data_IF_504033224449
#
_entry.id   IF_504033224449
#
_cell.length_a   1.000
_cell.length_b   1.000
_cell.length_c   1.000
_cell.angle_alpha   90.00
_cell.angle_beta   90.00
_cell.angle_gamma   90.00
#
_symmetry.space_group_name_H-M   'P 1'
#
loop_
_entity.id
_entity.type
_entity.pdbx_description
1 polymer ?
#
# COMPACT_ATOMS: atom_id res chain seq x y z
N UNK A 1 9.13 6.94 -12.16
CA UNK A 1 8.50 6.76 -12.15
C UNK A 1 7.42 7.22 -10.38
N UNK A 2 7.52 8.46 -10.24
CA UNK A 2 6.51 8.38 -9.12
C UNK A 2 4.90 9.33 -9.75
N UNK A 3 4.85 9.20 -11.14
CA UNK A 3 3.70 9.83 -11.53
C UNK A 3 2.55 8.40 -11.12
N UNK A 4 1.55 9.40 -10.35
CA UNK A 4 0.68 8.67 -9.86
C UNK A 4 0.83 8.00 -8.76
N UNK A 5 1.72 8.12 -7.67
CA UNK A 5 1.90 8.15 -6.69
C UNK A 5 1.66 8.64 -5.81
N UNK A 6 0.83 8.83 -4.68
CA UNK A 6 0.70 9.44 -3.62
C UNK A 6 1.19 9.43 -2.12
N UNK A 7 1.44 10.28 -1.24
CA UNK A 7 2.02 9.41 0.50
C UNK A 7 1.15 10.41 1.21
N UNK A 8 0.38 9.97 1.62
CA UNK A 8 0.08 10.75 3.12
C UNK A 8 0.06 9.94 4.25
N UNK A 9 0.48 10.90 5.17
CA UNK A 9 0.93 10.96 6.48
C UNK A 9 0.15 11.28 7.51
N UNK A 10 0.18 10.59 8.23
CA UNK A 10 -0.86 11.03 10.00
C UNK A 10 0.21 11.87 10.44
N UNK A 11 0.02 12.97 10.72
CA UNK A 11 0.67 13.55 11.20
C UNK A 11 0.31 13.81 12.85
N UNK A 12 1.44 14.03 14.04
CA UNK A 12 0.63 13.41 15.28
C UNK A 12 -0.32 15.15 15.42
N UNK A 13 -1.40 14.82 15.77
CA UNK A 13 -2.31 16.00 16.41
C UNK A 13 -3.59 15.98 15.40
N UNK A 14 -2.97 14.94 14.28
CA UNK A 14 -4.12 15.21 13.00
C UNK A 14 -5.23 14.32 13.87
N UNK A 15 -6.80 14.97 13.17
CA UNK A 15 -8.08 13.85 13.71
C UNK A 15 -7.95 13.08 12.24
N UNK A 16 -8.52 11.68 13.01
CA UNK A 16 -9.34 10.88 11.64
C UNK A 16 -9.55 11.60 10.66
N UNK A 17 -10.80 12.15 10.96
CA UNK A 17 -11.25 13.28 10.02
C UNK A 17 -10.51 13.61 9.26
N UNK A 18 -9.90 14.78 9.51
CA UNK A 18 -9.16 15.02 8.92
C UNK A 18 -7.77 14.43 8.08
N UNK A 19 -7.65 13.14 8.30
CA UNK A 19 -6.74 12.44 7.69
C UNK A 19 -7.84 11.52 6.65
N UNK A 20 -9.30 11.83 6.40
CA UNK A 20 -9.61 10.81 5.77
C UNK A 20 -10.14 12.24 4.68
N UNK A 21 -10.32 13.22 4.88
CA UNK A 21 -10.62 14.35 3.58
C UNK A 21 -9.86 14.21 3.09
N UNK A 22 -8.49 14.37 3.89
CA UNK A 22 -7.14 14.48 2.70
C UNK A 22 -7.15 13.57 1.39
N UNK A 23 -7.19 12.18 1.84
CA UNK A 23 -7.38 11.09 0.88
C UNK A 23 -8.80 11.13 0.09
N UNK A 24 -9.62 11.27 0.53
CA UNK A 24 -10.93 11.40 -0.13
C UNK A 24 -10.74 12.62 -1.29
N UNK A 25 -10.06 13.58 -0.76
CA UNK A 25 -10.19 14.82 -1.82
C UNK A 25 -8.67 14.02 -2.80
N UNK A 26 -8.20 13.05 -2.64
CA UNK A 26 -7.66 12.75 -3.79
C UNK A 26 -7.77 11.61 -4.40
N UNK A 27 -8.69 11.01 -3.95
CA UNK A 27 -9.52 9.74 -4.75
C UNK A 27 -10.56 10.31 -5.79
N UNK A 28 -11.36 11.65 -5.49
CA UNK A 28 -11.85 12.27 -5.92
C UNK A 28 -11.58 12.56 -7.43
N UNK A 29 -10.27 13.10 -7.11
CA UNK A 29 -8.92 13.95 -8.53
C UNK A 29 -8.79 12.44 -8.90
N UNK A 30 -8.60 11.40 -8.85
CA UNK A 30 -8.71 10.56 -9.85
C UNK A 30 -9.81 9.65 -10.49
N UNK A 31 -10.93 10.20 -10.07
CA UNK A 31 -12.24 10.08 -10.70
C UNK A 31 -12.27 8.51 -10.83
N UNK A 32 -13.20 7.92 -11.76
CA UNK A 32 -13.01 6.57 -12.16
C UNK A 32 -11.55 5.66 -12.22
N UNK A 33 -10.62 6.18 -11.72
CA UNK A 33 -9.60 5.41 -11.76
C UNK A 33 -9.34 4.15 -10.54
N UNK A 34 -8.81 3.45 -10.92
CA UNK A 34 -8.74 1.67 -10.17
C UNK A 34 -7.19 2.34 -9.05
N UNK A 35 -7.42 2.21 -7.57
CA UNK A 35 -6.76 2.92 -6.91
C UNK A 35 -6.03 1.53 -6.26
N UNK A 36 -4.83 0.98 -5.61
CA UNK A 36 -4.26 0.56 -4.84
C UNK A 36 -3.60 0.99 -3.72
N UNK A 37 -4.11 0.34 -2.56
CA UNK A 37 -3.81 1.32 -1.33
C UNK A 37 -2.41 0.77 -0.62
N UNK A 38 -1.27 1.22 -0.38
CA UNK A 38 -0.36 0.21 0.21
C UNK A 38 -0.45 0.98 1.86
N UNK A 39 -0.68 0.18 2.77
CA UNK A 39 -0.51 1.26 4.15
C UNK A 39 0.39 0.43 5.25
N UNK A 40 1.10 0.71 6.16
CA UNK A 40 2.26 0.13 6.75
C UNK A 40 1.53 -1.02 7.69
N UNK A 41 0.69 -0.13 8.44
CA UNK A 41 0.40 -1.37 9.61
C UNK A 41 -1.44 -2.00 9.67
N UNK A 42 -1.65 -3.09 9.78
CA UNK A 42 -3.25 -3.73 9.68
C UNK A 42 -4.17 -3.17 10.77
N UNK A 43 -4.91 -2.35 10.99
CA UNK A 43 -5.76 -1.83 12.28
C UNK A 43 -5.57 -0.27 12.42
N UNK A 44 -4.29 0.33 11.94
CA UNK A 44 -4.02 1.64 11.95
C UNK A 44 -5.21 2.58 11.72
N UNK A 45 -4.92 3.50 11.60
CA UNK A 45 -5.84 5.14 11.09
C UNK A 45 -5.37 4.97 9.39
N UNK A 46 -4.19 5.21 8.85
CA UNK A 46 -4.70 4.77 7.47
C UNK A 46 -4.96 3.54 6.72
N UNK A 47 -5.23 2.54 7.81
CA UNK A 47 -5.80 1.28 7.16
C UNK A 47 -7.32 1.22 7.20
N UNK A 48 -7.53 1.44 8.73
CA UNK A 48 -9.13 1.87 8.94
C UNK A 48 -9.81 2.63 7.59
N UNK A 49 -8.85 4.10 7.37
CA UNK A 49 -9.40 4.79 6.56
C UNK A 49 -10.04 4.27 5.36
N UNK A 50 -8.93 3.61 4.72
CA UNK A 50 -8.87 3.47 3.65
C UNK A 50 -10.03 1.95 3.25
N UNK A 51 -10.34 1.27 4.33
CA UNK A 51 -11.30 0.51 4.36
C UNK A 51 -12.73 1.13 4.05
N UNK A 52 -12.77 2.22 5.16
CA UNK A 52 -13.93 3.08 5.25
C UNK A 52 -14.48 3.38 3.74
N UNK A 53 -13.31 4.26 3.29
CA UNK A 53 -13.39 4.91 1.81
C UNK A 53 -13.73 3.50 0.83
N UNK A 54 -13.17 2.56 0.96
CA UNK A 54 -13.38 1.12 -0.12
C UNK A 54 -14.79 1.34 -0.26
N UNK A 55 -15.52 1.48 0.63
CA UNK A 55 -16.85 1.35 -0.08
C UNK A 55 -17.63 2.16 -0.77
N UNK A 56 -17.16 3.16 -1.00
CA UNK A 56 -17.43 4.46 -1.90
C UNK A 56 -16.46 4.24 -3.31
N UNK A 57 -15.04 4.12 -2.91
CA UNK A 57 -14.37 4.14 -4.55
C UNK A 57 -13.84 2.67 -4.98
N UNK A 58 -13.35 2.56 -5.82
CA UNK A 58 -12.95 1.52 -6.36
C UNK A 58 -11.39 1.30 -5.98
N UNK A 59 -11.25 0.23 -4.85
CA UNK A 59 -9.80 0.56 -4.12
C UNK A 59 -9.42 -0.58 -3.76
N UNK A 60 -8.38 -1.43 -4.03
CA UNK A 60 -7.51 -2.13 -3.08
C UNK A 60 -6.65 -2.03 -1.76
N UNK A 61 -6.34 -2.57 -0.61
CA UNK A 61 -5.71 -2.26 0.17
C UNK A 61 -4.87 -3.41 0.49
N UNK A 62 -3.47 -3.32 0.84
CA UNK A 62 -2.67 -4.33 1.15
C UNK A 62 -1.86 -3.69 2.41
N UNK A 63 -1.86 -4.25 3.66
CA UNK A 63 -1.20 -3.86 4.98
C UNK A 63 0.18 -4.40 4.61
N UNK A 64 0.85 -3.89 5.61
CA UNK A 64 2.35 -4.65 5.93
C UNK A 64 3.72 -4.05 4.88
N UNK A 65 3.09 -2.60 4.24
CA UNK A 65 3.87 -2.23 3.59
C UNK A 65 5.60 -2.10 3.88
N UNK A 66 6.19 -2.52 3.26
CA UNK A 66 8.06 -2.37 3.29
C UNK A 66 8.58 -2.57 2.15
N UNK A 67 9.74 -1.73 1.98
CA UNK A 67 10.19 -1.11 1.14
C UNK A 67 10.40 -2.02 -0.17
N UNK A 68 10.59 -3.55 -0.01
CA UNK A 68 10.51 -4.61 -0.75
C UNK A 68 9.61 -4.59 -1.63
N UNK A 69 8.36 -4.74 -1.01
CA UNK A 69 6.96 -4.78 -1.96
C UNK A 69 6.74 -3.59 -2.44
N UNK A 70 6.89 -2.32 -2.11
CA UNK A 70 6.62 -0.92 -2.46
C UNK A 70 7.52 -1.08 -3.86
N UNK A 71 9.12 -1.53 -3.85
CA UNK A 71 9.23 -1.40 -4.87
C UNK A 71 8.68 -2.07 -6.15
N UNK A 72 8.50 -3.48 -5.74
CA UNK A 72 8.07 -4.43 -6.69
C UNK A 72 6.73 -3.66 -7.52
N UNK A 73 5.75 -3.83 -6.35
CA UNK A 73 4.44 -3.06 -7.52
C UNK A 73 4.38 -1.99 -7.93
N UNK A 74 5.14 -1.09 -7.32
CA UNK A 74 5.35 0.12 -8.60
C UNK A 74 5.91 0.13 -9.56
N UNK A 75 7.05 -1.30 -9.91
CA UNK A 75 8.25 -1.46 -10.93
C UNK A 75 6.95 -2.43 -11.84
N UNK A 76 5.85 -2.57 -11.67
CA UNK A 76 4.68 -3.66 -12.16
C UNK A 76 3.55 -2.97 -12.20
N UNK A 77 2.84 -1.61 -11.76
CA UNK A 77 2.25 -1.15 -11.77
C UNK A 77 1.04 -1.07 -13.26
N UNK A 78 2.80 -0.61 -13.88
CA UNK A 78 1.84 -0.70 -15.51
C UNK A 78 1.64 -1.76 -16.35
N UNK A 79 1.86 -2.73 -15.93
CA UNK A 79 2.26 -4.36 -16.66
C UNK A 79 1.57 -4.87 -16.16
N UNK A 80 0.71 -5.40 -15.12
CA UNK A 80 -0.61 -6.00 -14.35
C UNK A 80 -0.83 -5.27 -14.01
N UNK A 81 -2.45 -6.29 -14.19
CA UNK A 81 -4.02 -5.37 -13.51
C UNK A 81 -3.88 -5.57 -12.07
N UNK A 82 -4.78 -4.66 -11.64
CA UNK A 82 -4.86 -4.46 -10.36
C UNK A 82 -4.51 -5.65 -9.26
N UNK A 83 -5.51 -6.80 -9.54
CA UNK A 83 -5.83 -7.49 -8.47
C UNK A 83 -4.03 -8.55 -8.66
N UNK A 84 -3.24 -8.73 -10.11
CA UNK A 84 -1.74 -9.52 -9.88
C UNK A 84 -1.22 -8.55 -9.10
N UNK A 85 -1.30 -7.35 -9.40
CA UNK A 85 -0.47 -6.38 -7.94
C UNK A 85 -0.70 -6.98 -6.81
N UNK A 86 -1.83 -7.34 -6.24
CA UNK A 86 -2.22 -7.32 -4.83
C UNK A 86 -1.51 -8.73 -4.71
N UNK A 87 -1.64 -9.92 -5.41
CA UNK A 87 -0.58 -11.17 -4.99
C UNK A 87 0.59 -11.05 -5.11
N UNK A 88 1.19 -10.13 -6.25
CA UNK A 88 2.59 -9.71 -6.69
C UNK A 88 2.92 -9.57 -5.01
N UNK A 89 2.23 -8.19 -4.31
CA UNK A 89 3.01 -7.52 -3.06
C UNK A 89 2.44 -8.50 -1.91
N UNK A 90 1.35 -9.35 -2.00
CA UNK A 90 1.16 -10.19 -0.68
C UNK A 90 2.30 -11.26 -0.44
N UNK A 91 2.98 -11.60 -1.78
CA UNK A 91 3.75 -13.15 -1.47
C UNK A 91 5.31 -12.10 -1.41
N UNK A 92 5.35 -11.02 -2.19
CA UNK A 92 7.19 -10.23 -1.28
C UNK A 92 6.50 -10.25 -0.01
N UNK A 93 5.86 -10.08 0.23
CA UNK A 93 5.80 -9.38 1.76
C UNK A 93 6.17 -10.57 2.76
N UNK A 94 5.70 -11.75 2.08
CA UNK A 94 6.16 -12.63 2.84
C UNK A 94 7.21 -13.57 2.71
N UNK A 95 7.93 -13.16 1.32
CA UNK A 95 9.44 -13.76 1.54
C UNK A 95 10.25 -12.59 1.66
N UNK A 96 10.07 -11.59 2.21
CA UNK A 96 10.95 -10.36 2.32
C UNK A 96 11.62 -10.72 3.64
N UNK A 97 11.23 -11.12 4.79
CA UNK A 97 11.66 -11.23 5.70
C UNK A 97 12.81 -12.56 5.92
N UNK A 98 14.48 -12.04 6.13
CA UNK A 98 15.45 -13.54 6.40
C UNK A 98 15.82 -13.22 7.44
N UNK A 99 16.12 -14.28 7.67
CA UNK A 99 16.93 -14.61 8.99
C UNK A 99 18.59 -14.80 7.97
N UNK A 100 19.04 -13.47 8.27
CA UNK A 100 20.20 -13.25 7.41
C UNK A 100 21.52 -14.76 7.47
N UNK A 101 21.86 -14.46 9.13
CA UNK A 101 23.06 -15.00 9.84
C UNK A 101 22.71 -16.27 9.31
N UNK A 102 21.51 -16.90 9.51
CA UNK A 102 20.97 -18.33 9.20
C UNK A 102 21.26 -18.86 7.91
N UNK A 103 20.72 -17.78 6.68
CA UNK A 103 21.03 -17.81 5.26
C UNK A 103 22.47 -18.27 4.68
N UNK A 104 23.21 -17.13 5.69
CA UNK A 104 24.85 -17.24 5.41
C UNK A 104 25.58 -18.30 5.91
N UNK A 105 25.06 -19.37 6.84
CA UNK A 105 25.82 -20.44 7.33
C UNK A 105 24.93 -21.63 6.25
N UNK A 106 24.06 -21.25 5.84
CA UNK A 106 23.43 -22.66 5.16
C UNK A 106 23.94 -22.37 3.72
N UNK A 107 24.61 -21.85 3.28
CA UNK A 107 25.26 -21.47 1.62
C UNK A 107 26.68 -22.17 1.79
N UNK A 108 27.53 -22.58 3.21
CA UNK A 108 28.69 -23.09 3.12
C UNK A 108 29.37 -24.38 2.69
#
# INVERSE_FOLDING_TARGET
EAENVFAFSLMPGMQPEDYRAMLEKQLEKLGDGKVLCLVDLFGGTPCTTCAILSKTYDMQVISGLNLAMYIEVTSQRNLRPRQELVEVGLEILRDSGKDVIKLLNERK
#
